data_IF_331289330359
#
_entry.id   IF_331289330359
#
_cell.length_a   1.000
_cell.length_b   1.000
_cell.length_c   1.000
_cell.angle_alpha   90.00
_cell.angle_beta   90.00
_cell.angle_gamma   90.00
#
_symmetry.space_group_name_H-M   'P 1'
#
loop_
_entity.id
_entity.type
_entity.pdbx_description
1 polymer ?
#
# COMPACT_ATOMS: atom_id res chain seq x y z
N UNK A 1 24.11 -27.96 8.03
CA UNK A 1 25.25 -27.41 7.78
C UNK A 1 25.26 -26.09 8.95
N UNK A 2 26.04 -25.53 9.62
CA UNK A 2 26.61 -24.51 10.52
C UNK A 2 27.16 -23.10 9.73
N UNK A 3 26.65 -21.74 9.66
CA UNK A 3 27.46 -21.23 8.91
C UNK A 3 27.75 -20.07 9.52
N UNK A 4 28.99 -19.46 9.97
CA UNK A 4 29.33 -18.12 10.97
C UNK A 4 28.68 -17.10 10.08
N UNK A 5 27.87 -16.24 10.45
CA UNK A 5 27.11 -15.14 9.80
C UNK A 5 27.63 -13.26 10.25
N UNK A 6 28.49 -13.48 11.41
CA UNK A 6 28.67 -12.48 12.16
C UNK A 6 28.49 -12.53 13.16
N UNK A 7 29.24 -11.64 14.33
CA UNK A 7 28.81 -10.89 15.45
C UNK A 7 27.27 -10.37 15.76
N UNK A 8 26.99 -10.06 16.54
CA UNK A 8 25.97 -9.51 17.16
C UNK A 8 26.47 -8.73 18.78
N UNK A 9 26.34 -7.31 18.31
CA UNK A 9 26.66 -6.69 20.31
C UNK A 9 25.62 -7.08 21.05
N UNK A 10 26.39 -7.38 22.11
CA UNK A 10 25.52 -7.73 23.31
C UNK A 10 24.88 -6.76 24.29
N UNK A 11 23.86 -6.59 24.44
CA UNK A 11 23.24 -5.46 25.53
C UNK A 11 23.89 -5.49 26.54
N UNK A 12 23.93 -4.66 26.89
CA UNK A 12 24.62 -4.32 28.34
C UNK A 12 23.42 -4.07 29.50
N UNK A 13 23.47 -4.20 30.83
CA UNK A 13 22.96 -3.97 31.96
C UNK A 13 22.14 -2.92 31.99
N UNK A 14 22.45 -1.79 31.25
CA UNK A 14 21.91 -0.49 31.10
C UNK A 14 21.23 -0.21 29.87
N UNK A 15 20.63 -1.29 29.28
CA UNK A 15 20.05 -1.34 27.66
C UNK A 15 20.96 -0.70 26.72
N UNK A 16 22.06 -0.37 26.64
CA UNK A 16 23.10 0.13 25.73
C UNK A 16 23.81 -0.95 25.05
N UNK A 17 24.54 -0.76 24.00
CA UNK A 17 25.19 -1.84 23.16
C UNK A 17 26.51 -0.97 22.62
N UNK A 18 27.56 -1.65 22.87
CA UNK A 18 29.09 -1.41 22.71
C UNK A 18 29.51 -1.56 21.24
N UNK A 19 29.22 -0.29 20.44
CA UNK A 19 29.84 -0.64 19.14
C UNK A 19 31.01 0.14 18.45
N UNK A 20 31.99 -0.62 17.80
CA UNK A 20 33.06 0.14 17.71
C UNK A 20 33.85 0.50 19.30
N UNK A 21 33.67 0.02 20.41
CA UNK A 21 34.51 0.28 21.50
C UNK A 21 33.35 2.06 21.74
N UNK A 22 32.35 2.64 21.25
CA UNK A 22 31.66 2.99 21.81
C UNK A 22 30.18 2.59 22.72
N UNK A 23 29.82 2.87 23.65
CA UNK A 23 28.45 3.28 24.14
C UNK A 23 27.49 3.67 23.44
N UNK A 24 26.58 2.67 23.38
CA UNK A 24 25.33 3.18 22.24
C UNK A 24 23.70 2.75 22.64
N UNK A 25 22.71 3.85 22.46
CA UNK A 25 21.65 3.48 22.69
C UNK A 25 20.83 3.28 21.31
N UNK A 26 19.55 2.48 21.33
CA UNK A 26 19.17 2.81 20.46
C UNK A 26 17.66 3.10 20.90
N UNK A 27 17.33 4.38 19.82
CA UNK A 27 16.24 5.41 19.93
C UNK A 27 15.07 5.22 19.40
N UNK A 28 14.33 5.24 20.14
CA UNK A 28 13.03 5.12 19.56
C UNK A 28 12.48 6.18 18.45
N UNK A 29 11.68 5.44 17.40
CA UNK A 29 11.53 5.75 15.92
C UNK A 29 9.87 6.41 16.28
N UNK A 30 9.58 7.78 16.01
CA UNK A 30 8.28 8.20 15.37
C UNK A 30 8.22 7.46 13.83
N UNK A 31 7.16 6.54 13.73
CA UNK A 31 6.83 6.03 12.20
C UNK A 31 5.11 6.84 11.69
N UNK A 32 5.14 6.75 10.76
CA UNK A 32 3.72 6.62 10.30
C UNK A 32 2.92 5.74 10.68
N UNK A 33 1.72 5.20 11.53
CA UNK A 33 0.71 4.45 11.65
C UNK A 33 0.38 3.80 10.17
N UNK A 34 -0.31 2.73 10.29
CA UNK A 34 -0.34 1.51 9.48
C UNK A 34 -2.06 2.31 9.39
N UNK A 35 -2.88 2.63 7.80
CA UNK A 35 -3.80 2.43 7.44
C UNK A 35 -3.78 3.61 6.32
N UNK A 36 -5.31 3.73 5.86
CA UNK A 36 -5.93 4.69 4.91
C UNK A 36 -5.37 6.09 4.87
N UNK A 37 -4.33 7.30 4.21
CA UNK A 37 -4.43 8.45 4.14
C UNK A 37 -4.26 9.49 3.11
N UNK A 38 -5.79 9.95 2.49
CA UNK A 38 -5.97 10.87 1.52
C UNK A 38 -5.09 12.04 1.09
N UNK A 39 -4.20 12.00 0.02
CA UNK A 39 -3.41 13.05 0.01
C UNK A 39 -3.67 14.01 -1.38
N UNK A 40 -3.25 15.53 -1.33
CA UNK A 40 -4.06 16.27 -2.32
C UNK A 40 -2.72 16.47 -2.99
N UNK A 41 -2.88 16.34 -4.27
CA UNK A 41 -1.34 17.14 -5.11
C UNK A 41 -2.01 18.09 -5.86
N UNK A 42 -1.51 19.03 -6.06
CA UNK A 42 -1.80 20.39 -6.82
C UNK A 42 -1.22 20.68 -8.55
N UNK A 43 -2.12 19.92 -9.46
CA UNK A 43 -1.41 20.50 -11.31
C UNK A 43 -2.33 21.31 -11.66
N UNK A 44 -1.39 22.63 -12.18
CA UNK A 44 -1.81 23.83 -12.95
C UNK A 44 -3.55 23.82 -11.98
N UNK A 45 -3.20 24.27 -10.62
CA UNK A 45 -4.73 25.22 -10.31
C UNK A 45 -5.66 23.87 -9.63
N UNK A 46 -5.26 22.84 -10.09
CA UNK A 46 -6.66 21.59 -10.02
C UNK A 46 -6.09 20.64 -8.81
N UNK A 47 -6.64 20.41 -8.04
CA UNK A 47 -6.73 19.66 -6.82
C UNK A 47 -6.93 18.35 -7.25
N UNK A 48 -5.95 17.46 -7.02
CA UNK A 48 -6.16 15.66 -7.52
C UNK A 48 -5.86 15.66 -5.96
N UNK A 49 -6.54 14.40 -5.65
CA UNK A 49 -6.68 13.31 -4.88
C UNK A 49 -6.01 12.06 -5.35
N UNK A 50 -5.57 11.52 -4.03
CA UNK A 50 -4.60 10.56 -4.16
C UNK A 50 -5.19 9.55 -2.71
N UNK A 51 -4.45 8.20 -2.38
CA UNK A 51 -4.52 7.96 -1.06
C UNK A 51 -3.48 7.10 -1.17
N UNK A 52 -2.76 6.78 0.19
CA UNK A 52 -1.56 6.16 0.22
C UNK A 52 -2.42 4.92 1.37
N UNK A 53 -1.80 3.63 1.07
CA UNK A 53 -2.37 2.57 2.12
C UNK A 53 -0.91 2.04 2.43
N UNK A 54 -1.18 2.14 3.71
CA UNK A 54 0.24 2.05 4.63
C UNK A 54 0.33 0.13 5.56
N UNK A 55 0.36 -0.54 5.29
CA UNK A 55 0.16 -1.57 6.14
C UNK A 55 0.84 -1.18 6.83
N UNK A 56 1.33 -2.63 8.02
CA UNK A 56 2.12 -2.99 9.53
C UNK A 56 3.05 -3.61 8.89
N UNK A 57 2.75 -4.29 8.00
CA UNK A 57 3.83 -5.20 6.99
C UNK A 57 3.41 -5.46 5.75
N UNK A 58 4.82 -5.45 5.13
CA UNK A 58 4.10 -5.77 3.34
C UNK A 58 3.91 -4.31 2.70
N UNK A 59 3.82 -4.33 0.91
CA UNK A 59 3.71 -3.22 0.21
C UNK A 59 3.05 -2.31 0.42
N UNK A 60 3.06 -0.95 0.51
CA UNK A 60 2.43 0.02 0.02
C UNK A 60 1.82 0.18 -1.03
N UNK A 61 0.70 0.98 -0.97
CA UNK A 61 -0.33 1.54 -2.22
C UNK A 61 -0.41 2.42 -2.38
N UNK A 62 -0.06 3.18 -3.49
CA UNK A 62 -0.09 5.28 -3.61
C UNK A 62 -0.80 5.12 -4.94
N UNK A 63 -2.17 5.93 -4.33
CA UNK A 63 -3.02 5.80 -5.91
C UNK A 63 -2.77 7.09 -6.26
N UNK A 64 -2.96 7.76 -7.50
CA UNK A 64 -2.71 8.98 -7.76
C UNK A 64 -3.85 9.09 -8.95
N UNK A 65 -4.79 10.28 -8.73
CA UNK A 65 -5.32 10.53 -9.66
C UNK A 65 -4.24 11.56 -10.72
N UNK A 66 -4.51 11.41 -11.88
CA UNK A 66 -3.93 12.38 -13.37
C UNK A 66 -4.56 13.20 -13.49
N UNK A 67 -4.34 14.13 -14.38
CA UNK A 67 -5.06 15.41 -14.81
C UNK A 67 -5.97 15.24 -15.58
N UNK A 68 -6.00 14.00 -16.60
CA UNK A 68 -7.03 13.00 -17.60
C UNK A 68 -8.17 12.72 -16.54
N UNK A 69 -8.18 12.40 -15.17
CA UNK A 69 -9.00 11.63 -14.63
C UNK A 69 -8.77 9.89 -14.30
N UNK A 70 -7.77 9.72 -14.91
CA UNK A 70 -7.12 8.12 -14.70
C UNK A 70 -7.00 8.21 -13.03
N UNK A 71 -6.90 7.02 -12.95
CA UNK A 71 -6.30 6.41 -11.50
C UNK A 71 -5.34 5.45 -11.76
N UNK A 72 -4.25 5.69 -11.22
CA UNK A 72 -2.87 4.53 -11.10
C UNK A 72 -2.55 4.39 -9.84
N UNK A 73 -1.99 3.35 -9.60
CA UNK A 73 -1.40 2.44 -8.42
C UNK A 73 -0.05 2.36 -8.41
N UNK A 74 0.63 2.40 -7.57
CA UNK A 74 2.05 2.56 -7.14
C UNK A 74 2.31 1.29 -6.00
N UNK A 75 2.79 -0.08 -6.37
CA UNK A 75 3.27 -0.69 -5.42
C UNK A 75 4.43 -0.11 -5.07
N UNK A 76 4.30 -0.25 -3.77
CA UNK A 76 6.00 0.55 -2.80
C UNK A 76 6.27 1.61 -4.14
N UNK A 77 7.61 1.87 -4.52
CA UNK A 77 8.17 2.79 -5.40
C UNK A 77 7.90 2.55 -6.26
N UNK A 78 7.75 1.68 -7.31
CA UNK A 78 7.67 0.97 -8.37
C UNK A 78 6.55 1.99 -9.81
N UNK A 79 7.08 1.63 -10.70
CA UNK A 79 6.18 2.55 -11.63
C UNK A 79 4.88 2.48 -11.66
N UNK A 80 3.96 3.61 -11.85
CA UNK A 80 2.24 3.51 -11.82
C UNK A 80 1.94 2.26 -13.17
N UNK A 81 1.01 1.88 -12.65
CA UNK A 81 0.16 0.83 -13.27
C UNK A 81 -1.75 1.33 -13.01
N UNK A 82 -2.26 1.06 -13.54
CA UNK A 82 -3.71 1.28 -14.03
C UNK A 82 -4.45 0.70 -13.11
N UNK A 83 -5.28 1.62 -12.10
CA UNK A 83 -5.56 0.70 -10.63
C UNK A 83 -6.98 -0.10 -11.25
N UNK A 84 -7.43 -0.72 -12.46
CA UNK A 84 -8.00 -1.83 -13.13
C UNK A 84 -7.73 -2.84 -12.75
N UNK A 85 -6.06 -3.14 -13.33
CA UNK A 85 -4.97 -4.16 -13.26
C UNK A 85 -4.84 -5.00 -11.69
N UNK A 86 -4.89 -3.72 -10.87
CA UNK A 86 -5.05 -4.14 -9.73
C UNK A 86 -6.52 -4.92 -9.16
N UNK A 87 -7.76 -4.24 -9.66
CA UNK A 87 -8.69 -4.98 -9.95
C UNK A 87 -9.26 -6.01 -9.78
N UNK A 88 -8.33 -6.72 -11.19
CA UNK A 88 -8.31 -7.59 -11.90
C UNK A 88 -7.65 -8.96 -11.26
N UNK A 89 -6.75 -8.75 -10.34
CA UNK A 89 -5.91 -9.34 -9.48
C UNK A 89 -6.78 -10.06 -8.34
N UNK A 90 -7.26 -9.21 -7.74
CA UNK A 90 -8.28 -9.38 -6.50
C UNK A 90 -9.87 -9.81 -7.50
N UNK A 91 -9.70 -10.30 -8.68
CA UNK A 91 -10.88 -11.19 -9.33
C UNK A 91 -12.01 -10.52 -9.61
N UNK A 92 -12.03 -9.00 -9.99
CA UNK A 92 -13.00 -8.16 -10.72
C UNK A 92 -13.03 -7.92 -12.28
N UNK A 93 -13.76 -8.28 -12.77
CA UNK A 93 -14.07 -8.36 -13.73
C UNK A 93 -14.39 -6.63 -14.76
N UNK A 94 -13.85 -6.34 -15.52
CA UNK A 94 -13.95 -5.01 -16.34
C UNK A 94 -16.11 -4.29 -16.04
N UNK A 95 -16.93 -5.40 -16.62
CA UNK A 95 -17.85 -5.31 -16.37
C UNK A 95 -18.23 -4.83 -14.92
N UNK A 96 -18.34 -5.37 -14.52
CA UNK A 96 -18.08 -5.27 -12.29
C UNK A 96 -17.64 -4.35 -12.40
N UNK A 97 -16.52 -3.88 -12.93
CA UNK A 97 -15.66 -2.64 -12.44
C UNK A 97 -16.46 -1.00 -13.18
N UNK A 98 -16.72 -1.18 -14.09
CA UNK A 98 -17.81 -0.74 -15.10
C UNK A 98 -19.07 -0.38 -14.19
N UNK A 99 -19.27 -1.30 -13.67
CA UNK A 99 -20.94 -1.32 -12.30
C UNK A 99 -20.59 -0.31 -10.82
N UNK A 100 -19.45 -0.55 -11.09
CA UNK A 100 -19.09 -0.41 -9.47
C UNK A 100 -18.67 1.14 -9.30
N UNK A 101 -18.08 1.39 -10.28
CA UNK A 101 -17.43 3.20 -10.76
C UNK A 101 -18.20 3.32 -11.96
N UNK A 102 -18.68 3.17 -12.43
CA UNK A 102 -19.77 3.78 -13.83
C UNK A 102 -18.69 4.77 -14.71
N UNK A 103 -18.84 5.71 -14.96
CA UNK A 103 -18.37 6.43 -16.09
C UNK A 103 -16.97 6.97 -16.15
N UNK A 104 -16.73 7.41 -14.75
CA UNK A 104 -15.60 7.78 -13.98
C UNK A 104 -14.12 7.38 -14.28
N UNK A 105 -14.57 5.68 -14.50
CA UNK A 105 -13.34 5.41 -14.40
C UNK A 105 -12.99 4.90 -15.82
N UNK A 106 -13.69 5.07 -16.93
CA UNK A 106 -13.31 4.99 -18.07
C UNK A 106 -11.68 5.56 -18.69
N UNK A 107 -11.46 6.78 -18.23
CA UNK A 107 -10.45 7.01 -18.46
C UNK A 107 -9.06 6.38 -18.04
N UNK A 108 -9.23 5.00 -17.06
CA UNK A 108 -8.38 4.36 -16.56
C UNK A 108 -8.53 3.02 -17.43
N UNK A 109 -9.77 2.58 -18.05
CA UNK A 109 -9.73 1.56 -18.55
C UNK A 109 -8.63 1.71 -19.73
N UNK A 110 -9.13 2.57 -20.68
CA UNK A 110 -8.75 3.36 -21.68
C UNK A 110 -7.66 3.25 -21.89
N UNK A 111 -6.47 3.62 -20.64
CA UNK A 111 -5.25 3.54 -20.51
C UNK A 111 -4.45 2.38 -20.17
N UNK A 112 -5.41 1.22 -19.81
CA UNK A 112 -5.23 -0.12 -19.25
C UNK A 112 -4.77 -0.60 -21.03
N UNK A 113 -3.36 -1.62 -20.57
CA UNK A 113 -3.08 -2.63 -21.83
C UNK A 113 -3.24 -4.01 -21.63
N UNK A 114 -3.57 -4.51 -20.20
CA UNK A 114 -4.14 -5.32 -19.28
C UNK A 114 -5.36 -5.69 -20.26
N UNK A 115 -5.99 -7.07 -20.75
CA UNK A 115 -7.61 -7.14 -21.04
C UNK A 115 -8.04 -8.36 -20.07
N UNK A 116 -7.13 -8.85 -19.31
CA UNK A 116 -7.55 -9.94 -18.13
C UNK A 116 -6.53 -10.35 -17.04
N UNK A 117 -6.63 -10.96 -15.71
CA UNK A 117 -5.95 -11.17 -15.11
C UNK A 117 -4.69 -11.57 -14.64
N UNK A 118 -4.51 -12.53 -16.11
CA UNK A 118 -3.30 -12.77 -16.55
C UNK A 118 -2.25 -11.70 -17.31
N UNK A 119 -2.55 -11.01 -17.81
CA UNK A 119 -1.94 -10.19 -18.14
C UNK A 119 -1.83 -9.10 -17.30
N UNK A 120 -2.84 -8.36 -16.57
CA UNK A 120 -2.60 -7.48 -15.12
C UNK A 120 -0.91 -8.26 -14.22
N UNK A 121 -1.45 -9.79 -14.43
CA UNK A 121 0.09 -10.55 -12.97
C UNK A 121 0.88 -10.14 -14.11
N UNK A 122 1.29 -10.42 -15.00
CA UNK A 122 2.18 -10.40 -16.13
C UNK A 122 2.75 -8.65 -15.96
N UNK A 123 2.04 -7.77 -16.39
CA UNK A 123 2.45 -6.29 -16.09
C UNK A 123 2.42 -5.58 -14.76
N UNK A 124 2.05 -6.35 -13.98
CA UNK A 124 2.59 -5.94 -12.46
C UNK A 124 4.17 -6.63 -11.92
N UNK A 125 4.11 -7.96 -13.13
CA UNK A 125 5.43 -8.59 -12.53
C UNK A 125 6.61 -7.67 -12.82
N UNK A 126 6.51 -7.60 -14.38
CA UNK A 126 7.22 -6.71 -14.98
C UNK A 126 8.01 -5.22 -14.37
N UNK A 127 6.75 -4.54 -13.52
CA UNK A 127 6.90 -3.06 -13.15
C UNK A 127 7.91 -3.26 -12.15
N UNK A 128 7.61 -4.56 -10.96
CA UNK A 128 8.65 -5.17 -9.65
C UNK A 128 10.14 -5.53 -10.57
N UNK A 129 9.44 -6.58 -11.11
CA UNK A 129 11.13 -6.96 -11.54
C UNK A 129 11.42 -6.74 -13.54
N UNK A 130 11.94 -5.76 -13.54
CA UNK A 130 11.92 -5.11 -15.33
C UNK A 130 13.47 -6.38 -15.44
N UNK A 131 12.94 -6.44 -17.02
CA UNK A 131 14.07 -7.63 -17.11
C UNK A 131 14.08 -9.02 -16.99
N UNK A 132 13.10 -9.70 -16.07
CA UNK A 132 13.06 -10.60 -15.51
C UNK A 132 11.96 -11.27 -16.91
N UNK A 133 12.15 -12.75 -17.28
CA UNK A 133 11.27 -13.66 -18.19
C UNK A 133 10.27 -14.04 -17.19
N UNK A 134 9.28 -13.73 -17.08
CA UNK A 134 8.01 -14.71 -15.96
C UNK A 134 6.81 -15.33 -16.68
N UNK A 135 6.53 -16.30 -16.70
CA UNK A 135 5.35 -17.05 -16.74
C UNK A 135 4.05 -16.31 -15.69
N UNK A 136 2.67 -16.34 -16.64
CA UNK A 136 1.88 -16.04 -15.86
C UNK A 136 1.67 -16.91 -14.31
N UNK A 137 2.20 -17.74 -14.32
CA UNK A 137 2.18 -18.41 -13.16
C UNK A 137 3.29 -18.47 -11.76
N UNK A 138 4.04 -17.81 -12.43
CA UNK A 138 5.40 -17.11 -11.51
C UNK A 138 4.56 -15.72 -11.07
N UNK A 139 4.00 -14.64 -11.94
CA UNK A 139 3.90 -13.66 -12.04
C UNK A 139 2.77 -13.89 -11.06
N UNK A 140 1.86 -14.63 -10.96
CA UNK A 140 0.51 -14.79 -9.65
C UNK A 140 1.08 -15.11 -8.65
N UNK A 141 2.04 -16.03 -8.25
CA UNK A 141 3.00 -16.50 -7.48
C UNK A 141 3.31 -15.44 -6.51
N UNK A 142 3.90 -14.34 -7.11
CA UNK A 142 4.68 -13.69 -6.24
C UNK A 142 3.61 -12.81 -6.17
N UNK A 143 2.87 -11.91 -6.93
CA UNK A 143 1.85 -11.06 -6.08
C UNK A 143 1.00 -11.69 -5.45
N UNK A 144 0.18 -12.12 -5.39
CA UNK A 144 -0.67 -13.73 -4.59
C UNK A 144 0.55 -13.73 -3.21
N UNK A 145 1.46 -13.94 -3.23
CA UNK A 145 2.54 -13.60 -1.89
C UNK A 145 2.49 -12.60 -1.35
N UNK A 146 2.52 -11.32 -1.78
CA UNK A 146 3.08 -9.94 -1.51
C UNK A 146 1.54 -9.52 -0.99
N UNK A 147 0.31 -9.55 -1.51
CA UNK A 147 -1.03 -9.77 -0.74
C UNK A 147 -1.62 -10.43 0.03
N UNK A 148 -1.57 -11.26 -0.20
CA UNK A 148 -2.41 -12.55 -0.06
C UNK A 148 -2.26 -13.57 1.08
N UNK A 149 -0.23 -13.44 1.74
CA UNK A 149 -0.23 -14.25 2.68
C UNK A 149 0.06 -13.61 3.90
N UNK A 150 -0.29 -14.17 5.03
CA UNK A 150 -0.62 -13.22 6.44
C UNK A 150 0.70 -12.70 6.81
N UNK A 151 1.58 -13.54 6.34
CA UNK A 151 3.22 -13.62 6.43
C UNK A 151 3.93 -12.65 6.23
N UNK A 152 3.38 -12.31 4.52
CA UNK A 152 4.05 -10.92 4.22
C UNK A 152 3.12 -9.68 3.69
N UNK A 153 1.87 -10.05 3.94
CA UNK A 153 1.17 -8.69 4.35
C UNK A 153 0.19 -8.93 5.50
N UNK A 154 0.59 -7.44 6.35
CA UNK A 154 -0.40 -7.44 7.45
C UNK A 154 -1.50 -6.01 7.57
N UNK A 155 -2.28 -5.22 8.04
CA UNK A 155 -2.79 -4.79 8.30
C UNK A 155 -2.31 -4.28 9.72
N UNK A 156 -2.15 -5.08 10.60
CA UNK A 156 -2.44 -4.99 12.17
C UNK A 156 -4.00 -4.76 12.34
N UNK A 157 -4.03 -5.00 13.51
CA UNK A 157 -5.53 -4.56 14.66
C UNK A 157 -5.60 -2.76 14.14
N UNK A 158 -4.46 -2.31 14.62
CA UNK A 158 -4.51 -0.75 14.67
C UNK A 158 -5.08 -0.09 13.20
N UNK A 159 -4.58 -0.90 11.98
CA UNK A 159 -4.48 -0.93 10.52
C UNK A 159 -5.64 -0.89 9.96
N UNK A 160 -6.24 -1.92 10.56
CA UNK A 160 -8.07 -2.16 9.99
C UNK A 160 -8.54 -1.17 10.85
N UNK A 161 -8.50 -0.82 12.27
CA UNK A 161 -9.45 0.21 12.63
C UNK A 161 -9.63 1.45 11.92
N UNK A 162 -8.39 1.79 11.64
CA UNK A 162 -8.12 2.82 11.34
C UNK A 162 -8.38 3.18 9.49
N UNK A 163 -8.65 1.97 8.79
CA UNK A 163 -8.98 1.43 7.36
C UNK A 163 -10.65 1.80 7.61
N UNK A 164 -11.29 1.10 8.95
CA UNK A 164 -12.41 1.17 8.55
C UNK A 164 -13.16 2.35 8.99
N UNK A 165 -12.42 2.80 10.09
CA UNK A 165 -13.17 4.61 10.73
C UNK A 165 -13.53 4.88 9.45
N UNK A 166 -11.50 5.30 8.60
CA UNK A 166 -11.58 6.53 7.19
C UNK A 166 -12.43 6.04 6.09
N UNK A 167 -13.06 4.52 5.85
CA UNK A 167 -13.78 4.55 4.92
C UNK A 167 -15.22 3.94 4.83
N UNK A 168 -15.13 4.27 6.79
CA UNK A 168 -16.57 3.92 7.50
C UNK A 168 -17.49 2.43 6.83
N UNK A 169 -16.12 1.72 6.76
CA UNK A 169 -16.51 0.25 6.60
C UNK A 169 -16.87 -0.42 8.12
N UNK A 170 -18.16 -0.57 7.89
CA UNK A 170 -18.99 -1.50 9.45
C UNK A 170 -18.42 -3.36 9.19
N UNK A 171 -17.26 -3.39 10.32
CA UNK A 171 -17.48 -4.96 10.70
C UNK A 171 -16.30 -5.56 9.76
N UNK A 172 -15.21 -4.93 8.77
CA UNK A 172 -14.12 -5.73 8.35
C UNK A 172 -13.61 -6.06 9.52
N UNK A 173 -13.16 -7.62 9.38
CA UNK A 173 -11.69 -8.15 10.72
C UNK A 173 -10.91 -8.27 10.72
N UNK A 174 -10.85 -8.24 8.62
CA UNK A 174 -9.76 -9.44 8.45
C UNK A 174 -8.25 -8.79 8.42
N UNK A 175 -7.57 -9.26 8.89
CA UNK A 175 -5.87 -8.23 8.91
C UNK A 175 -5.30 -7.72 7.02
N UNK A 176 -5.66 -8.92 6.15
CA UNK A 176 -5.12 -8.83 4.92
C UNK A 176 -5.81 -7.61 4.37
N UNK A 177 -5.18 -7.45 2.81
CA UNK A 177 -6.17 -6.58 2.45
C UNK A 177 -7.22 -7.22 1.27
N UNK A 178 -8.22 -7.03 1.54
CA UNK A 178 -9.51 -7.13 0.77
C UNK A 178 -10.05 -6.62 -0.60
N UNK A 179 -10.89 -7.05 -1.53
CA UNK A 179 -10.89 -6.01 -2.73
C UNK A 179 -12.40 -4.92 -2.35
N UNK A 180 -12.86 -5.20 -1.55
CA UNK A 180 -14.12 -3.92 -0.48
C UNK A 180 -13.21 -2.91 -0.25
N UNK A 181 -11.88 -3.58 0.28
CA UNK A 181 -10.84 -2.21 0.39
C UNK A 181 -10.73 -1.29 -0.14
N UNK A 182 -10.05 -2.24 -1.01
CA UNK A 182 -9.90 -1.15 -2.83
C UNK A 182 -10.95 -0.45 -3.48
N UNK A 183 -12.37 -1.10 -3.54
CA UNK A 183 -13.23 -0.49 -3.93
C UNK A 183 -13.31 0.75 -3.05
N UNK A 184 -13.53 0.25 -1.95
CA UNK A 184 -13.70 1.83 -1.16
C UNK A 184 -12.74 3.02 -1.21
N UNK A 185 -11.59 2.49 -1.07
CA UNK A 185 -10.59 3.86 -1.27
C UNK A 185 -10.88 4.43 -2.47
N UNK A 186 -11.01 3.78 -3.94
CA UNK A 186 -11.17 4.52 -5.26
C UNK A 186 -12.41 5.22 -4.96
N UNK A 187 -13.62 4.69 -4.44
CA UNK A 187 -14.81 5.35 -4.78
C UNK A 187 -14.70 6.67 -3.60
N UNK A 188 -13.43 6.58 -2.59
CA UNK A 188 -13.23 7.72 -1.74
C UNK A 188 -12.65 8.67 -2.62
N UNK A 189 -11.29 8.36 -3.08
CA UNK A 189 -10.65 9.37 -4.24
C UNK A 189 -11.18 9.64 -5.10
N UNK A 190 -12.54 9.00 -5.75
CA UNK A 190 -13.51 9.53 -7.01
C UNK A 190 -14.30 10.64 -6.14
N UNK A 191 -14.72 10.54 -4.60
CA UNK A 191 -15.79 11.14 -3.62
C UNK A 191 -14.94 12.66 -3.50
N UNK A 192 -13.74 12.52 -3.13
CA UNK A 192 -12.93 13.76 -2.84
C UNK A 192 -12.36 14.58 -4.15
N UNK A 193 -12.28 13.93 -5.15
CA UNK A 193 -12.06 14.37 -6.65
C UNK A 193 -12.97 15.41 -6.89
N UNK A 194 -14.30 15.28 -6.62
CA UNK A 194 -15.62 15.67 -6.97
C UNK A 194 -16.43 16.84 -6.24
N UNK A 195 -15.43 16.94 -4.79
CA UNK A 195 -15.79 17.80 -3.77
C UNK A 195 -14.58 18.64 -3.73
N UNK A 196 -15.39 19.89 -3.97
CA UNK A 196 -14.27 21.50 -4.35
C UNK A 196 -13.64 21.77 -2.76
N UNK A 197 -14.64 21.19 -1.75
CA UNK A 197 -14.45 21.86 -0.36
C UNK A 197 -13.47 20.88 0.26
N UNK A 198 -13.20 19.12 -0.23
CA UNK A 198 -12.41 18.20 0.46
C UNK A 198 -10.99 18.55 0.75
N UNK A 199 -10.61 18.29 1.67
CA UNK A 199 -9.46 18.54 2.57
C UNK A 199 -8.85 17.04 2.43
N UNK A 200 -7.45 17.52 2.73
CA UNK A 200 -6.39 15.99 2.49
C UNK A 200 -6.14 15.76 4.18
N UNK A 201 -6.00 14.51 3.96
CA UNK A 201 -5.73 13.90 5.34
C UNK A 201 -4.50 14.14 6.46
N UNK A 202 -3.78 14.79 7.52
CA UNK A 202 -2.70 15.48 7.73
C UNK A 202 -2.07 14.38 8.24
N UNK A 203 -1.11 13.64 7.26
CA UNK A 203 -0.39 12.43 7.62
C UNK A 203 1.04 12.58 8.81
N UNK A 204 1.26 13.60 8.61
CA UNK A 204 1.97 14.05 10.03
C UNK A 204 1.67 14.59 11.31
N UNK A 205 0.58 14.71 11.20
CA UNK A 205 -0.05 14.79 13.09
C UNK A 205 -0.20 13.54 13.54
N UNK A 206 0.40 13.92 14.66
CA UNK A 206 1.04 12.88 15.91
C UNK A 206 -0.27 11.91 16.07
N UNK A 207 -1.33 11.74 16.11
CA UNK A 207 -2.54 11.03 15.77
C UNK A 207 -2.70 9.91 14.21
N UNK A 208 -1.47 10.33 13.55
CA UNK A 208 -1.61 9.55 12.81
C UNK A 208 0.13 8.68 12.56
N UNK A 209 0.96 8.92 14.04
CA UNK A 209 1.86 8.67 14.23
C UNK A 209 1.90 7.64 15.12
N UNK A 210 3.11 6.88 15.15
CA UNK A 210 3.43 5.65 16.36
C UNK A 210 4.65 5.42 16.83
N UNK A 211 4.95 5.45 17.98
CA UNK A 211 6.51 5.24 18.52
C UNK A 211 6.68 3.46 18.13
N UNK A 212 7.99 3.41 17.80
CA UNK A 212 8.55 2.21 17.19
C UNK A 212 9.59 2.25 18.82
N UNK A 213 9.39 1.29 19.33
CA UNK A 213 10.21 0.84 20.58
C UNK A 213 11.44 -0.01 20.39
N UNK A 214 12.29 0.00 21.24
CA UNK A 214 13.19 -1.19 20.95
C UNK A 214 13.32 -2.37 21.06
N UNK A 215 11.83 -2.75 21.74
CA UNK A 215 12.01 -4.00 21.31
C UNK A 215 11.33 -4.36 20.23
N UNK A 216 10.41 -3.58 19.74
CA UNK A 216 10.15 -4.02 17.89
C UNK A 216 11.51 -3.82 17.22
N UNK A 217 12.26 -2.73 17.56
CA UNK A 217 13.34 -2.81 17.22
C UNK A 217 14.29 -4.04 16.73
N UNK A 218 14.32 -4.73 17.71
CA UNK A 218 15.33 -5.83 18.22
C UNK A 218 14.32 -6.89 17.65
N UNK A 219 13.35 -7.41 17.43
CA UNK A 219 12.49 -8.23 16.88
C UNK A 219 12.34 -8.61 15.62
N UNK A 220 12.45 -7.80 14.84
CA UNK A 220 12.83 -7.39 13.07
C UNK A 220 13.82 -8.40 12.63
#
# INVERSE_FOLDING_TARGET
>A
QEVYLGDLPMMTTRGTFIVNGVERVVISQLVRSPGAYFTMNLYRGRRLFGAKLIPHRGAWLEFETDPDGSIGVKIDRYRKIPVVSLFRIFGLEDKEILGTFGEVIKPTLDKDTAKNAADSYLEIYQRIRPGDLATPGDAQKLIDSMFKQPERYDLSVIGRFKLNQRLEAQNSTGRLLSLDDLIRIVKEIIRLNGDPTAEADDVDHLGNRRVRALGELLQI
#
